data_IF_839441495785
#
_entry.id   IF_839441495785
#
_cell.length_a   1.000
_cell.length_b   1.000
_cell.length_c   1.000
_cell.angle_alpha   90.00
_cell.angle_beta   90.00
_cell.angle_gamma   90.00
#
_symmetry.space_group_name_H-M   'P 1'
#
loop_
_entity.id
_entity.type
_entity.pdbx_description
1 polymer ?
#
# COMPACT_ATOMS: atom_id res chain seq x y z
N UNK A 1 21.33 10.96 -11.33
CA UNK A 1 20.14 9.86 -11.99
C UNK A 1 18.59 9.61 -11.28
N UNK A 2 18.13 8.68 -12.08
CA UNK A 2 16.96 8.79 -11.67
C UNK A 2 16.20 8.19 -9.95
N UNK A 3 15.69 9.01 -9.34
CA UNK A 3 15.94 8.87 -8.22
C UNK A 3 14.86 7.67 -7.48
N UNK A 4 14.58 6.70 -6.72
CA UNK A 4 13.25 6.17 -6.37
C UNK A 4 11.93 6.91 -6.13
N UNK A 5 11.92 8.03 -5.81
CA UNK A 5 10.35 8.49 -5.73
C UNK A 5 10.32 9.37 -6.96
N UNK A 6 11.41 9.65 -8.10
CA UNK A 6 10.83 9.99 -9.89
C UNK A 6 10.55 8.92 -10.08
N UNK A 7 10.33 7.91 -10.05
CA UNK A 7 10.08 6.54 -10.15
C UNK A 7 8.89 5.88 -9.97
N UNK A 8 8.88 5.72 -8.82
CA UNK A 8 7.02 6.03 -7.49
C UNK A 8 6.58 6.75 -8.42
N UNK A 9 6.30 8.45 -8.31
CA UNK A 9 5.80 9.27 -9.38
C UNK A 9 5.37 9.05 -10.46
N UNK A 10 6.18 8.50 -11.36
CA UNK A 10 5.97 8.05 -12.82
C UNK A 10 5.17 6.10 -12.66
N UNK A 11 5.36 5.81 -11.66
CA UNK A 11 4.21 4.49 -11.64
C UNK A 11 3.20 5.00 -11.22
N UNK A 12 2.73 6.00 -10.34
CA UNK A 12 1.30 6.66 -9.72
C UNK A 12 0.80 6.92 -11.11
N UNK A 13 1.42 7.94 -11.77
CA UNK A 13 1.17 8.68 -13.42
C UNK A 13 0.75 7.39 -14.01
N UNK A 14 1.42 6.65 -14.14
CA UNK A 14 0.38 5.46 -15.13
C UNK A 14 -0.46 4.59 -14.95
N UNK A 15 -0.47 4.33 -13.75
CA UNK A 15 -1.01 3.97 -13.16
C UNK A 15 -2.80 4.53 -12.76
N UNK A 16 -2.90 5.99 -12.67
CA UNK A 16 -3.87 6.76 -13.15
C UNK A 16 -4.52 7.31 -14.37
N UNK A 17 -3.44 7.11 -15.55
CA UNK A 17 -3.70 6.56 -17.03
C UNK A 17 -3.80 5.27 -17.38
N UNK A 18 -3.73 4.07 -16.20
CA UNK A 18 -4.58 3.04 -16.44
C UNK A 18 -3.31 2.25 -17.60
N UNK A 19 -2.39 2.59 -17.34
CA UNK A 19 -1.19 1.88 -18.41
C UNK A 19 -0.39 0.86 -17.30
N UNK A 20 -1.25 0.24 -16.70
CA UNK A 20 -0.65 -0.92 -15.44
C UNK A 20 0.73 -1.33 -15.68
N UNK A 21 0.93 -1.91 -16.88
CA UNK A 21 2.18 -2.75 -17.15
C UNK A 21 3.59 -1.58 -16.86
N UNK A 22 3.31 0.12 -17.77
CA UNK A 22 4.19 0.60 -17.32
C UNK A 22 4.07 0.98 -15.91
N UNK A 23 3.28 1.14 -15.16
CA UNK A 23 3.04 1.22 -13.53
C UNK A 23 3.89 0.76 -13.00
N UNK A 24 3.79 -0.69 -13.15
CA UNK A 24 4.42 -1.89 -12.44
C UNK A 24 6.32 -2.05 -12.51
N UNK A 25 6.48 -1.19 -13.92
CA UNK A 25 8.03 -1.78 -14.10
C UNK A 25 8.39 -0.56 -13.52
N UNK A 26 7.97 0.69 -12.86
CA UNK A 26 8.52 1.65 -12.35
C UNK A 26 8.17 2.06 -11.06
N UNK A 27 6.95 1.36 -10.19
CA UNK A 27 7.25 0.55 -8.93
C UNK A 27 8.51 -0.44 -8.42
N UNK A 28 8.46 -1.08 -9.35
CA UNK A 28 10.04 -2.38 -9.45
C UNK A 28 11.22 -1.59 -9.73
N UNK A 29 11.37 -0.81 -10.57
CA UNK A 29 12.69 -0.06 -10.03
C UNK A 29 12.86 1.18 -9.02
N UNK A 30 11.60 1.78 -8.36
CA UNK A 30 11.94 2.48 -7.09
C UNK A 30 12.43 1.22 -6.45
N UNK A 31 11.65 0.15 -6.02
CA UNK A 31 12.00 -0.92 -4.98
C UNK A 31 13.52 -1.10 -5.27
N UNK A 32 13.81 -1.81 -6.25
CA UNK A 32 14.90 -1.77 -7.04
C UNK A 32 16.07 -0.66 -6.21
N UNK A 33 15.85 0.57 -6.16
CA UNK A 33 16.18 1.85 -5.91
C UNK A 33 16.81 1.89 -4.65
N UNK A 34 15.51 1.90 -3.48
CA UNK A 34 15.39 2.10 -2.27
C UNK A 34 15.84 1.24 -1.40
N UNK A 35 16.10 -0.76 -2.08
CA UNK A 35 16.26 -1.94 -1.66
C UNK A 35 17.94 -1.81 -2.02
N UNK A 36 18.90 -1.03 -2.83
CA UNK A 36 20.04 -0.80 -3.09
C UNK A 36 21.02 0.29 -2.34
N UNK A 37 19.63 1.21 -1.52
CA UNK A 37 20.23 1.78 -0.72
C UNK A 37 20.48 1.85 0.81
N UNK A 38 21.47 2.42 1.43
CA UNK A 38 21.06 1.90 2.94
C UNK A 38 20.60 3.38 3.21
N UNK A 39 19.33 3.39 2.99
CA UNK A 39 18.32 4.59 3.53
C UNK A 39 16.80 4.35 4.27
N UNK A 40 17.44 4.32 5.55
CA UNK A 40 16.38 3.64 6.91
C UNK A 40 15.00 4.34 6.85
N UNK A 41 15.13 5.35 6.15
CA UNK A 41 13.91 6.79 6.15
C UNK A 41 13.55 6.18 5.00
N UNK A 42 13.82 5.25 4.06
CA UNK A 42 12.92 5.06 2.23
C UNK A 42 11.51 4.64 2.76
N UNK A 43 10.83 5.26 1.58
CA UNK A 43 9.60 5.06 1.35
C UNK A 43 9.13 3.88 0.80
N UNK A 44 9.80 2.95 1.00
CA UNK A 44 9.53 1.29 0.84
C UNK A 44 8.07 0.55 0.67
N UNK A 45 7.42 1.05 1.99
CA UNK A 45 6.33 0.53 2.16
C UNK A 45 4.82 1.46 1.06
N UNK A 46 5.25 2.76 1.05
CA UNK A 46 4.65 3.41 -0.36
C UNK A 46 4.63 3.23 -1.69
N UNK A 47 5.85 2.77 -1.85
CA UNK A 47 6.22 2.31 -3.03
C UNK A 47 5.37 0.72 -3.23
N UNK A 48 5.32 -0.08 -2.02
CA UNK A 48 4.98 -1.33 -2.11
C UNK A 48 3.42 -1.58 -2.13
N UNK A 49 2.52 -0.51 -1.83
CA UNK A 49 1.21 -0.23 -1.73
C UNK A 49 0.94 0.09 -2.87
N UNK A 50 1.48 1.04 -3.82
CA UNK A 50 1.56 1.76 -5.15
C UNK A 50 1.73 0.30 -5.78
N UNK A 51 2.31 -0.37 -5.71
CA UNK A 51 2.27 -2.18 -7.02
C UNK A 51 1.65 -2.45 -6.47
N UNK A 52 1.00 -3.33 -5.48
CA UNK A 52 -0.55 -3.95 -4.62
C UNK A 52 -1.37 -3.20 -5.66
N UNK A 53 -2.05 -2.18 -5.08
CA UNK A 53 -2.75 -1.32 -6.17
C UNK A 53 -2.84 -1.45 -7.56
N UNK A 54 -1.44 -1.52 -8.44
CA UNK A 54 -1.10 -1.92 -9.75
C UNK A 54 -1.78 -3.51 -9.93
N UNK A 55 -0.68 -4.34 -9.19
CA UNK A 55 -1.27 -5.72 -9.26
C UNK A 55 -3.35 -6.02 -9.05
N UNK A 56 -3.34 -5.45 -8.38
CA UNK A 56 -5.08 -5.77 -8.03
C UNK A 56 -5.76 -5.09 -8.96
N UNK A 57 -5.25 -4.62 -9.90
CA UNK A 57 -6.29 -3.39 -11.48
C UNK A 57 -5.97 -3.99 -12.18
N UNK A 58 -4.53 -5.59 -12.03
CA UNK A 58 -4.21 -6.11 -13.37
C UNK A 58 -5.16 -7.09 -12.68
N UNK A 59 -6.09 -7.31 -12.07
CA UNK A 59 -6.12 -9.01 -12.03
C UNK A 59 -5.60 -9.87 -11.67
N UNK A 60 -4.29 -9.50 -11.13
CA UNK A 60 -2.61 -10.24 -10.70
C UNK A 60 -2.82 -10.30 -9.68
N UNK A 61 -4.09 -11.15 -8.74
CA UNK A 61 -4.51 -11.50 -7.59
C UNK A 61 -3.29 -11.91 -6.80
N UNK A 62 -2.76 -12.96 -6.90
CA UNK A 62 -1.63 -13.63 -6.40
C UNK A 62 -0.11 -12.96 -5.85
N UNK A 63 -0.02 -12.11 -6.72
CA UNK A 63 1.06 -11.26 -6.61
C UNK A 63 0.54 -9.74 -5.74
N UNK A 64 -0.52 -9.37 -5.90
CA UNK A 64 -1.17 -8.63 -5.13
C UNK A 64 -1.20 -8.31 -4.21
N UNK A 65 -1.56 -9.82 -3.75
CA UNK A 65 -1.67 -10.32 -1.98
C UNK A 65 -0.19 -10.08 -1.05
N UNK A 66 0.45 -10.93 -1.60
CA UNK A 66 1.82 -10.79 -0.76
C UNK A 66 2.75 -9.36 -0.50
N UNK A 67 2.61 -8.72 -1.47
CA UNK A 67 2.49 -7.25 -1.89
C UNK A 67 2.03 -6.20 -1.36
N UNK A 68 0.85 -6.61 -0.71
CA UNK A 68 0.01 -5.84 0.02
C UNK A 68 0.31 -6.36 1.81
N UNK A 69 0.41 -7.18 1.89
CA UNK A 69 0.91 -8.11 3.09
C UNK A 69 2.46 -6.88 3.46
N UNK A 70 3.47 -7.33 2.65
CA UNK A 70 4.59 -6.69 3.09
C UNK A 70 4.58 -4.92 3.11
N UNK A 71 3.75 -4.41 2.19
CA UNK A 71 3.28 -2.55 2.50
C UNK A 71 2.55 -2.64 4.29
N UNK A 72 1.36 -3.48 4.88
CA UNK A 72 1.47 -3.54 5.65
C UNK A 72 1.78 -3.83 6.52
N UNK A 73 3.04 -4.64 7.11
CA UNK A 73 4.01 -4.83 7.67
C UNK A 73 4.85 -3.54 7.67
N UNK A 74 5.22 -3.32 6.81
CA UNK A 74 6.33 -2.26 6.50
C UNK A 74 5.79 -0.88 7.34
N UNK A 75 4.41 -0.52 7.25
CA UNK A 75 4.06 0.38 7.99
C UNK A 75 3.77 0.36 9.66
N UNK A 76 3.03 -1.30 10.04
CA UNK A 76 2.57 -1.80 11.28
C UNK A 76 3.91 -1.79 11.95
N UNK A 77 5.04 -2.28 11.33
CA UNK A 77 6.59 -2.14 12.05
C UNK A 77 6.95 -0.59 12.20
N UNK A 78 6.59 0.56 11.22
CA UNK A 78 7.04 1.64 11.53
C UNK A 78 6.40 2.51 12.58
N UNK A 79 4.83 2.17 12.83
CA UNK A 79 4.25 2.46 13.50
C UNK A 79 4.47 2.09 15.19
N UNK A 80 4.84 0.99 15.49
CA UNK A 80 5.50 0.35 16.50
C UNK A 80 6.61 1.02 17.01
N UNK A 81 7.30 1.69 16.13
CA UNK A 81 8.44 2.10 16.38
C UNK A 81 8.35 3.86 17.10
N UNK A 82 7.10 4.37 16.57
CA UNK A 82 7.03 5.77 17.30
C UNK A 82 5.53 5.59 18.14
N UNK A 83 5.02 4.63 18.32
CA UNK A 83 4.44 4.02 19.20
C UNK A 83 2.86 4.82 19.06
N UNK A 84 1.96 4.87 17.83
CA UNK A 84 1.06 5.49 17.58
C UNK A 84 0.60 4.94 16.21
N UNK A 85 -0.83 4.05 15.88
CA UNK A 85 -0.89 3.67 14.42
C UNK A 85 -0.99 5.04 13.61
N UNK A 86 -1.00 5.16 12.50
CA UNK A 86 -0.95 5.76 11.24
C UNK A 86 -2.05 5.41 10.47
N UNK A 87 -2.61 6.08 9.49
CA UNK A 87 -3.50 6.11 8.30
C UNK A 87 -2.58 6.14 7.12
N UNK A 88 -1.51 5.43 7.23
CA UNK A 88 -0.73 4.46 6.26
C UNK A 88 -0.91 2.96 6.25
N UNK A 89 -0.89 2.71 7.80
CA UNK A 89 -1.33 1.25 7.73
C UNK A 89 -2.64 0.91 7.81
N UNK A 90 -3.43 1.91 8.25
CA UNK A 90 -5.06 1.75 7.46
C UNK A 90 -5.29 1.84 6.05
N UNK A 91 -4.23 2.52 5.61
CA UNK A 91 -4.50 2.52 4.08
C UNK A 91 -3.99 0.98 3.08
N UNK A 92 -2.62 0.84 3.97
CA UNK A 92 -2.25 -0.68 3.86
C UNK A 92 -3.10 -1.90 4.27
N UNK A 93 -3.90 -2.26 5.35
CA UNK A 93 -5.40 -2.46 5.40
C UNK A 93 -6.45 -2.99 4.65
N UNK A 94 -6.70 -1.22 4.46
CA UNK A 94 -7.34 -1.49 3.20
C UNK A 94 -7.15 -2.26 1.85
N UNK A 95 -6.02 -2.07 1.40
CA UNK A 95 -5.62 -2.53 0.21
C UNK A 95 -5.55 -4.63 0.28
N UNK A 96 -5.87 -4.69 1.96
CA UNK A 96 -5.35 -6.53 1.49
C UNK A 96 -6.92 -6.77 1.42
N UNK A 97 -8.14 -5.77 2.55
CA UNK A 97 -9.14 -6.30 2.29
C UNK A 97 -9.91 -6.09 0.79
N UNK A 98 -9.26 -5.16 -0.15
CA UNK A 98 -9.73 -5.54 -1.32
C UNK A 98 -9.44 -6.14 -2.01
N UNK A 99 -8.27 -6.94 -1.88
CA UNK A 99 -7.53 -8.12 -2.73
C UNK A 99 -8.36 -9.49 -1.99
N UNK A 100 -8.59 -9.62 -0.70
CA UNK A 100 -9.03 -10.63 -0.13
C UNK A 100 -10.12 -10.64 -0.62
N UNK A 101 -11.18 -9.68 -0.74
CA UNK A 101 -12.58 -9.74 -1.10
C UNK A 101 -12.50 -10.61 -2.70
N UNK A 102 -11.68 -10.09 -3.45
CA UNK A 102 -11.27 -10.54 -5.10
C UNK A 102 -11.06 -11.91 -5.07
N UNK A 103 -10.27 -12.04 -3.82
CA UNK A 103 -9.75 -13.59 -3.84
C UNK A 103 -11.24 -14.51 -3.55
N UNK A 104 -12.35 -14.12 -2.98
CA UNK A 104 -13.37 -14.69 -2.08
C UNK A 104 -13.03 -14.98 -0.29
N UNK A 105 -12.08 -14.58 0.19
CA UNK A 105 -11.67 -14.25 1.15
C UNK A 105 -12.10 -13.60 2.45
N UNK A 106 -13.45 -13.40 2.62
CA UNK A 106 -14.63 -12.80 3.41
C UNK A 106 -14.39 -12.19 4.46
N UNK A 107 -13.82 -13.28 5.64
CA UNK A 107 -13.63 -12.98 6.67
C UNK A 107 -11.93 -12.30 6.94
N UNK A 108 -11.35 -12.80 6.42
CA UNK A 108 -9.72 -11.77 5.91
C UNK A 108 -9.95 -10.43 5.85
N UNK A 109 -10.95 -10.49 4.95
CA UNK A 109 -11.69 -9.01 4.01
C UNK A 109 -11.86 -8.02 5.54
N UNK A 110 -13.30 -8.72 5.83
CA UNK A 110 -13.91 -8.13 6.70
C UNK A 110 -13.00 -7.65 8.47
N UNK A 111 -12.18 -8.35 8.49
CA UNK A 111 -10.86 -8.01 9.80
C UNK A 111 -9.86 -7.20 9.01
N UNK A 112 -9.73 -7.17 7.83
CA UNK A 112 -8.76 -5.85 7.36
C UNK A 112 -9.41 -4.64 7.01
N UNK A 113 -11.05 -4.25 7.20
CA UNK A 113 -11.53 -3.54 6.86
C UNK A 113 -11.74 -2.98 8.11
N UNK A 114 -12.17 -3.25 9.27
CA UNK A 114 -12.23 -3.22 10.73
C UNK A 114 -11.14 -2.47 11.18
N UNK A 115 -9.43 -3.38 10.93
CA UNK A 115 -8.57 -2.70 11.44
C UNK A 115 -8.24 -1.44 10.81
N UNK A 116 -8.85 -1.10 9.77
CA UNK A 116 -8.27 0.35 8.67
C UNK A 116 -9.28 1.28 9.32
N UNK A 117 -10.62 0.95 9.86
CA UNK A 117 -11.62 1.79 10.21
C UNK A 117 -10.87 2.41 11.65
N UNK A 118 -10.77 1.17 12.33
CA UNK A 118 -10.32 1.48 13.67
C UNK A 118 -8.89 2.63 14.34
N UNK A 119 -7.77 2.54 12.96
CA UNK A 119 -6.64 3.34 12.85
C UNK A 119 -7.27 4.92 11.92
N UNK A 120 -8.07 4.53 11.73
CA UNK A 120 -8.49 6.04 10.72
C UNK A 120 -9.48 6.32 12.15
N UNK A 121 -10.41 6.23 12.78
CA UNK A 121 -10.60 7.09 13.78
C UNK A 121 -10.40 6.91 15.12
N UNK A 122 -9.11 6.58 15.21
CA UNK A 122 -7.93 6.81 16.08
C UNK A 122 -7.24 8.37 15.40
N UNK A 123 -6.62 8.33 14.13
CA UNK A 123 -5.93 9.00 13.53
C UNK A 123 -6.61 10.22 13.10
N UNK A 124 -7.77 10.24 12.87
CA UNK A 124 -8.06 11.19 12.26
C UNK A 124 -9.46 11.97 12.51
N UNK A 125 -10.29 10.70 13.52
CA UNK A 125 -11.62 11.19 14.37
C UNK A 125 -12.56 10.51 14.01
N UNK A 126 -13.88 10.46 14.42
CA UNK A 126 -14.80 9.27 14.10
C UNK A 126 -15.59 10.08 12.70
N UNK A 127 -15.63 11.84 13.18
CA UNK A 127 -16.29 11.92 11.86
C UNK A 127 -15.26 12.26 10.16
N UNK A 128 -14.45 11.62 10.36
CA UNK A 128 -13.42 11.73 8.97
C UNK A 128 -13.72 11.45 7.64
N UNK A 129 -13.99 12.44 6.53
CA UNK A 129 -14.31 11.51 5.32
C UNK A 129 -13.11 9.99 5.07
N UNK A 130 -12.67 9.88 5.50
CA UNK A 130 -11.48 8.84 5.14
C UNK A 130 -12.60 7.99 5.96
N UNK A 131 -13.77 7.54 6.53
CA UNK A 131 -14.90 6.54 7.16
C UNK A 131 -15.62 6.72 6.67
N UNK A 132 -16.04 7.67 5.44
CA UNK A 132 -17.50 7.79 4.62
C UNK A 132 -17.55 7.74 3.12
N UNK A 133 -17.49 6.53 3.33
CA UNK A 133 -17.73 6.15 1.66
C UNK A 133 -18.31 6.95 0.54
#
# INVERSE_FOLDING_TARGET
>A
GKTAAFSENIGHTYNTLGFYDKAERYFDEALRLVRNGANPDSNEGGILLGLAGVQERRDALKEALPTSIQAYEYFKKRDKRHGWGSSLTAKAAMQLSKVYLRLGRLEEAESSVREAEHLFVETAGPESPLLVG
#
